data_IF_456753978498
#
_entry.id   IF_456753978498
#
_cell.length_a   1.000
_cell.length_b   1.000
_cell.length_c   1.000
_cell.angle_alpha   90.00
_cell.angle_beta   90.00
_cell.angle_gamma   90.00
#
_symmetry.space_group_name_H-M   'P 1'
#
loop_
_entity.id
_entity.type
_entity.pdbx_description
1 polymer ?
#
# COMPACT_ATOMS: atom_id res chain seq x y z
N UNK A 1 -27.96 -17.18 -2.47
CA UNK A 1 -27.15 -16.25 -1.28
C UNK A 1 -28.28 -14.95 -1.97
N UNK A 2 -29.15 -14.05 -1.69
CA UNK A 2 -29.67 -13.30 -2.01
C UNK A 2 -28.57 -11.70 -1.66
N UNK A 3 -28.80 -11.32 -2.89
CA UNK A 3 -28.22 -9.68 -2.47
C UNK A 3 -27.99 -8.87 -1.41
N UNK A 4 -27.71 -8.32 -1.28
CA UNK A 4 -27.90 -7.66 0.26
C UNK A 4 -26.76 -5.87 0.28
N UNK A 5 -27.21 -5.11 0.88
CA UNK A 5 -26.87 -4.12 1.18
C UNK A 5 -25.93 -4.04 1.85
N UNK A 6 -24.62 -4.02 2.25
CA UNK A 6 -23.40 -3.97 2.55
C UNK A 6 -23.30 -2.58 3.70
N UNK A 7 -24.16 -1.53 3.36
CA UNK A 7 -24.43 -0.04 3.99
C UNK A 7 -25.23 -0.09 5.31
N UNK A 8 -26.58 -0.71 4.90
CA UNK A 8 -27.68 -0.59 5.74
C UNK A 8 -28.16 -2.30 6.14
N UNK A 9 -27.39 -3.28 5.56
CA UNK A 9 -27.69 -4.76 5.80
C UNK A 9 -29.50 -5.31 5.31
N UNK A 10 -30.17 -4.94 4.74
CA UNK A 10 -31.20 -5.25 3.71
C UNK A 10 -30.99 -6.01 2.98
N UNK A 11 -31.87 -7.19 2.47
CA UNK A 11 -31.37 -8.28 1.61
C UNK A 11 -32.37 -7.42 0.65
N UNK A 12 -32.41 -7.71 -0.49
CA UNK A 12 -33.14 -8.17 -2.33
C UNK A 12 -33.34 -9.59 -2.67
N UNK A 13 -34.50 -9.44 -3.41
CA UNK A 13 -34.49 -10.56 -4.21
C UNK A 13 -33.96 -10.29 -5.53
N UNK A 14 -33.81 -9.69 -5.97
CA UNK A 14 -33.21 -8.95 -7.27
C UNK A 14 -31.85 -7.88 -7.05
N UNK A 15 -30.83 -7.84 -8.43
CA UNK A 15 -30.37 -7.30 -8.29
C UNK A 15 -30.36 -5.72 -8.35
N UNK A 16 -31.12 -6.01 -9.26
CA UNK A 16 -31.63 -4.19 -9.80
C UNK A 16 -32.07 -3.12 -8.67
N UNK A 17 -33.06 -4.16 -7.78
CA UNK A 17 -33.71 -3.58 -6.49
C UNK A 17 -32.48 -3.40 -5.72
N UNK A 18 -30.99 -3.81 -5.61
CA UNK A 18 -30.31 -3.86 -4.98
C UNK A 18 -29.07 -2.61 -5.57
N UNK A 19 -29.28 -2.69 -6.65
CA UNK A 19 -28.37 -1.59 -7.24
C UNK A 19 -29.54 -0.15 -7.37
N UNK A 20 -30.51 -0.47 -7.67
CA UNK A 20 -31.34 1.01 -6.89
C UNK A 20 -31.28 1.81 -5.74
N UNK A 21 -31.66 0.87 -4.86
CA UNK A 21 -31.47 1.04 -3.18
C UNK A 21 -29.94 1.93 -3.03
N UNK A 22 -28.43 1.05 -3.75
CA UNK A 22 -27.45 1.96 -3.56
C UNK A 22 -27.25 3.00 -3.80
N UNK A 23 -28.41 3.28 -4.76
CA UNK A 23 -28.03 5.04 -5.24
C UNK A 23 -28.27 6.04 -3.70
N UNK A 24 -29.57 5.47 -3.38
CA UNK A 24 -30.05 6.30 -2.03
C UNK A 24 -28.99 6.50 -0.96
N UNK A 25 -28.26 5.65 -0.79
CA UNK A 25 -27.00 5.90 0.58
C UNK A 25 -25.80 7.32 -0.46
N UNK A 26 -25.91 7.52 -1.60
CA UNK A 26 -25.32 8.60 -1.82
C UNK A 26 -25.68 10.04 -1.20
N UNK A 27 -24.30 10.66 -0.53
CA UNK A 27 -24.48 11.90 -0.93
C UNK A 27 -23.53 12.81 -1.73
N UNK A 28 -23.83 12.15 -3.29
CA UNK A 28 -23.01 12.81 -4.17
C UNK A 28 -24.09 13.09 -5.47
N UNK A 29 -24.62 13.66 -5.79
CA UNK A 29 -25.40 14.55 -6.61
C UNK A 29 -25.66 15.59 -6.47
N UNK A 30 -24.81 16.55 -7.55
CA UNK A 30 -24.98 17.83 -7.70
C UNK A 30 -23.93 18.91 -7.54
N UNK A 31 -22.67 19.28 -7.79
CA UNK A 31 -22.11 20.30 -8.36
C UNK A 31 -20.73 19.73 -9.01
N UNK A 32 -20.88 20.42 -10.04
CA UNK A 32 -19.79 20.09 -10.78
C UNK A 32 -19.15 20.72 -10.34
N UNK A 33 -17.71 20.53 -10.35
CA UNK A 33 -16.41 21.32 -10.00
C UNK A 33 -16.50 22.45 -10.47
N UNK A 34 -15.82 23.66 -10.36
CA UNK A 34 -15.54 25.32 -10.53
C UNK A 34 -14.58 25.30 -11.47
N UNK A 35 -14.52 26.11 -12.64
CA UNK A 35 -13.56 25.63 -13.25
C UNK A 35 -12.28 26.85 -12.69
N UNK A 36 -11.08 25.52 -12.46
CA UNK A 36 -9.99 25.71 -12.15
C UNK A 36 -9.32 26.92 -12.40
N UNK A 37 -9.13 28.15 -11.78
CA UNK A 37 -8.43 29.07 -12.09
C UNK A 37 -7.28 29.29 -12.16
N UNK A 38 -6.43 29.32 -12.99
CA UNK A 38 -4.91 29.00 -13.65
C UNK A 38 -4.54 30.18 -12.86
N UNK A 39 -4.40 30.60 -11.82
CA UNK A 39 -3.18 31.53 -10.99
C UNK A 39 -2.48 30.77 -9.79
N UNK A 40 -1.25 30.86 -9.29
CA UNK A 40 -1.15 30.28 -8.20
C UNK A 40 -0.68 28.80 -8.23
N UNK A 41 1.26 29.16 -8.16
CA UNK A 41 1.97 27.92 -7.77
C UNK A 41 1.51 26.74 -6.96
N UNK A 42 1.10 26.10 -7.12
CA UNK A 42 1.00 25.00 -6.24
C UNK A 42 2.00 24.92 -4.32
N UNK A 43 1.00 25.05 -3.83
CA UNK A 43 1.58 24.83 -2.26
C UNK A 43 2.36 23.59 -2.30
N UNK A 44 4.00 23.34 -2.36
CA UNK A 44 4.67 21.96 -1.99
C UNK A 44 3.27 20.88 -0.88
N UNK A 45 3.53 20.13 -0.86
CA UNK A 45 2.83 19.07 0.41
C UNK A 45 3.30 19.56 1.65
N UNK A 46 2.20 19.76 2.30
CA UNK A 46 2.17 19.91 3.63
C UNK A 46 2.83 18.81 4.32
N UNK A 47 3.98 19.71 5.23
CA UNK A 47 5.04 18.61 5.40
C UNK A 47 3.70 17.85 7.14
N UNK A 48 4.57 16.51 7.56
CA UNK A 48 3.47 15.93 8.11
C UNK A 48 3.54 16.35 9.49
N UNK A 49 3.63 17.41 9.93
CA UNK A 49 3.30 18.24 11.07
C UNK A 49 2.13 18.90 11.19
N UNK A 50 1.00 17.94 10.73
CA UNK A 50 -0.38 18.71 11.46
C UNK A 50 -0.49 17.36 12.68
N UNK A 51 -0.36 17.78 13.44
CA UNK A 51 -0.66 16.75 14.96
C UNK A 51 -2.15 16.10 14.86
N UNK A 52 -1.92 15.04 13.85
CA UNK A 52 -2.94 14.11 14.06
C UNK A 52 -3.21 12.80 15.39
N UNK A 53 -4.51 13.10 16.03
CA UNK A 53 -4.84 12.07 17.25
C UNK A 53 -4.02 11.01 16.70
N UNK A 54 -3.16 10.28 18.01
CA UNK A 54 -2.69 9.14 17.65
C UNK A 54 -3.92 8.06 17.85
N UNK A 55 -3.62 6.72 17.01
CA UNK A 55 -4.41 5.67 17.12
C UNK A 55 -5.12 5.43 18.72
N UNK A 56 -5.97 5.28 18.90
CA UNK A 56 -6.48 4.91 20.59
C UNK A 56 -6.45 3.58 20.64
N UNK A 57 -6.31 2.76 21.84
CA UNK A 57 -6.37 1.56 22.04
C UNK A 57 -7.94 1.12 22.18
N UNK A 58 -8.16 0.14 21.59
CA UNK A 58 -9.77 -0.29 21.93
C UNK A 58 -10.14 -0.26 23.23
N UNK A 59 -11.77 0.32 23.93
CA UNK A 59 -12.12 0.28 25.13
C UNK A 59 -11.52 -0.99 25.78
N UNK A 60 -11.19 -0.75 26.74
CA UNK A 60 -11.10 -2.18 28.07
C UNK A 60 -12.83 -2.60 27.98
N UNK A 61 -12.86 -3.90 27.50
CA UNK A 61 -14.07 -4.60 28.14
C UNK A 61 -14.96 -4.49 29.39
N UNK A 62 -14.78 -3.25 30.23
CA UNK A 62 -15.28 -3.32 30.88
C UNK A 62 -16.47 -2.50 31.22
N UNK A 63 -17.11 -2.53 29.81
CA UNK A 63 -18.52 -1.79 29.75
C UNK A 63 -18.74 -2.08 28.52
N UNK A 64 -20.02 -3.03 28.34
CA UNK A 64 -20.94 -3.53 27.23
C UNK A 64 -20.91 -3.38 26.04
N UNK A 65 -19.70 -3.17 25.38
CA UNK A 65 -18.87 -3.66 24.14
C UNK A 65 -18.55 -4.96 24.00
N UNK A 66 -18.56 -5.66 24.81
CA UNK A 66 -17.80 -7.60 24.58
C UNK A 66 -19.17 -8.03 24.02
N UNK A 67 -20.39 -7.86 25.02
CA UNK A 67 -21.46 -8.48 24.20
C UNK A 67 -22.63 -8.16 22.81
N UNK A 68 -21.61 -6.57 22.56
CA UNK A 68 -22.23 -5.67 21.20
C UNK A 68 -21.30 -5.98 20.04
N UNK A 69 -19.68 -6.35 20.78
CA UNK A 69 -18.86 -7.42 19.65
C UNK A 69 -19.42 -8.69 19.49
N UNK A 70 -19.56 -9.52 20.21
CA UNK A 70 -19.88 -11.07 20.17
C UNK A 70 -21.20 -11.02 19.62
N UNK A 71 -22.61 -9.94 19.71
CA UNK A 71 -23.43 -10.20 18.30
C UNK A 71 -23.30 -9.69 16.79
N UNK A 72 -22.12 -9.69 16.70
CA UNK A 72 -21.50 -9.25 15.41
C UNK A 72 -20.76 -10.42 14.88
N UNK A 73 -20.02 -11.01 15.68
CA UNK A 73 -19.05 -11.80 15.50
C UNK A 73 -19.50 -13.02 15.48
N UNK A 74 -21.01 -13.38 15.33
CA UNK A 74 -21.28 -14.63 15.17
C UNK A 74 -22.10 -14.83 13.87
N UNK A 75 -21.20 -15.29 12.99
CA UNK A 75 -21.44 -15.70 11.83
C UNK A 75 -22.05 -16.90 11.58
N UNK A 76 -21.77 -17.80 12.93
CA UNK A 76 -22.03 -19.32 12.28
C UNK A 76 -23.87 -19.47 13.26
N UNK A 77 -24.27 -20.42 12.28
CA UNK A 77 -25.43 -21.00 13.00
C UNK A 77 -25.44 -21.64 13.94
N UNK A 78 -24.22 -22.54 14.08
CA UNK A 78 -24.39 -23.44 15.58
C UNK A 78 -24.15 -22.66 16.90
N UNK A 79 -25.60 -23.09 17.46
CA UNK A 79 -25.51 -22.27 18.75
C UNK A 79 -24.57 -23.01 19.69
N UNK A 80 -24.27 -23.98 19.91
CA UNK A 80 -23.60 -24.50 20.86
C UNK A 80 -21.40 -24.02 20.68
N UNK A 81 -21.53 -23.25 19.12
CA UNK A 81 -20.22 -22.63 19.42
C UNK A 81 -20.60 -21.60 19.74
N UNK A 82 -21.32 -20.77 19.41
CA UNK A 82 -21.90 -19.52 20.16
C UNK A 82 -21.97 -19.74 21.72
N UNK A 83 -22.36 -20.02 22.24
CA UNK A 83 -21.99 -20.62 23.97
C UNK A 83 -20.58 -20.31 24.18
N UNK A 84 -19.67 -21.60 23.37
CA UNK A 84 -18.46 -21.58 24.14
C UNK A 84 -17.57 -20.94 23.51
N UNK A 85 -17.92 -19.56 22.41
CA UNK A 85 -17.30 -18.27 22.28
C UNK A 85 -17.58 -17.00 23.44
N UNK A 86 -18.78 -17.34 23.49
CA UNK A 86 -19.26 -16.62 24.88
C UNK A 86 -18.84 -16.55 26.08
N UNK A 87 -18.60 -18.01 26.39
CA UNK A 87 -18.15 -17.99 27.79
C UNK A 87 -16.60 -17.95 27.22
N UNK A 88 -16.12 -18.15 26.62
CA UNK A 88 -14.45 -17.80 26.14
C UNK A 88 -14.06 -16.10 26.88
N UNK A 89 -15.15 -15.64 25.71
CA UNK A 89 -14.94 -14.29 25.83
C UNK A 89 -15.05 -13.38 27.62
N UNK A 90 -15.75 -13.58 27.80
CA UNK A 90 -16.21 -13.68 29.29
C UNK A 90 -14.89 -13.70 30.24
N UNK A 91 -14.85 -15.11 30.09
CA UNK A 91 -13.46 -15.94 30.85
C UNK A 91 -12.56 -14.63 30.77
N UNK A 92 -12.15 -14.77 29.65
CA UNK A 92 -10.67 -13.86 28.90
C UNK A 92 -11.32 -11.78 29.60
N UNK A 93 -12.37 -11.46 29.73
CA UNK A 93 -12.65 -10.39 29.92
C UNK A 93 -12.96 -10.27 31.83
N UNK A 94 -12.50 -10.74 32.48
CA UNK A 94 -12.78 -11.20 33.79
C UNK A 94 -11.59 -10.13 34.72
N UNK A 95 -12.50 -9.65 35.74
CA UNK A 95 -11.35 -8.47 36.13
C UNK A 95 -9.99 -9.35 36.98
N UNK A 96 -8.81 -8.53 36.47
CA UNK A 96 -7.57 -9.60 37.14
C UNK A 96 -7.28 -11.03 36.02
N UNK A 97 -8.00 -11.01 34.84
CA UNK A 97 -8.18 -11.93 33.70
C UNK A 97 -6.74 -11.56 33.03
N UNK A 98 -6.80 -12.20 31.91
CA UNK A 98 -5.64 -12.33 30.42
C UNK A 98 -6.14 -11.00 29.96
N UNK A 99 -7.56 -10.71 29.82
CA UNK A 99 -7.54 -10.07 28.79
C UNK A 99 -7.26 -8.29 29.78
N UNK A 100 -7.36 -8.15 30.86
CA UNK A 100 -7.26 -7.01 31.24
C UNK A 100 -5.23 -7.24 31.65
N UNK A 101 -5.10 -7.98 31.39
CA UNK A 101 -3.42 -7.68 31.36
C UNK A 101 -3.00 -7.31 30.38
N UNK A 102 -3.35 -7.65 29.68
CA UNK A 102 -3.00 -7.39 27.99
C UNK A 102 -3.13 -6.37 27.67
N UNK A 103 -5.01 -6.24 27.88
CA UNK A 103 -4.93 -4.54 27.75
C UNK A 103 -4.37 -3.30 28.57
N UNK A 104 -3.69 -3.69 29.55
CA UNK A 104 -2.99 -2.70 30.07
C UNK A 104 -1.43 -2.54 29.62
N UNK A 105 -1.07 -4.45 29.19
CA UNK A 105 0.40 -3.51 27.95
C UNK A 105 -0.40 -2.94 27.31
N UNK A 106 -0.83 -3.54 26.79
CA UNK A 106 -1.25 -2.25 25.10
C UNK A 106 -1.31 -0.76 25.31
N UNK A 107 -1.92 -0.40 26.46
CA UNK A 107 -2.28 1.18 26.92
C UNK A 107 -0.77 1.00 27.25
N UNK A 108 -0.06 0.73 27.93
CA UNK A 108 1.22 0.49 28.18
C UNK A 108 2.48 0.81 26.59
N UNK A 109 2.11 0.05 25.78
CA UNK A 109 2.52 0.36 24.49
C UNK A 109 1.80 1.77 23.49
N UNK A 110 0.73 1.75 23.92
CA UNK A 110 0.13 3.36 23.57
C UNK A 110 1.11 4.13 24.10
N UNK A 111 1.31 4.49 25.10
CA UNK A 111 1.77 5.61 25.43
C UNK A 111 3.51 6.00 25.14
N UNK A 112 3.79 5.16 24.39
CA UNK A 112 5.25 4.94 23.86
C UNK A 112 5.85 5.48 22.48
N UNK A 113 4.64 5.47 22.07
CA UNK A 113 4.71 5.00 20.60
C UNK A 113 3.75 5.64 19.91
N UNK A 114 4.38 6.30 18.41
CA UNK A 114 3.38 7.35 17.76
C UNK A 114 1.99 6.66 17.17
N UNK A 115 2.01 5.10 16.55
CA UNK A 115 1.21 4.83 16.70
C UNK A 115 1.77 3.06 17.21
N UNK A 116 0.69 2.31 17.78
CA UNK A 116 0.84 1.05 18.58
C UNK A 116 1.17 0.16 17.90
N UNK A 117 -0.02 0.30 16.45
CA UNK A 117 -0.42 -0.86 15.96
C UNK A 117 0.91 -1.03 14.21
N UNK A 118 1.15 0.14 14.04
CA UNK A 118 1.67 0.03 13.18
C UNK A 118 2.77 -0.51 12.42
N UNK A 119 3.80 -0.92 13.71
CA UNK A 119 4.76 -1.94 13.43
C UNK A 119 4.53 -3.50 12.94
N UNK A 120 3.07 -3.92 14.38
CA UNK A 120 2.94 -5.29 14.29
C UNK A 120 1.61 -5.49 13.37
N UNK A 121 0.87 -3.95 12.69
CA UNK A 121 0.63 -4.99 11.15
C UNK A 121 0.97 -5.14 10.18
N UNK A 122 2.22 -4.32 10.27
CA UNK A 122 3.23 -4.56 8.61
C UNK A 122 3.54 -5.93 8.88
N UNK A 123 4.07 -6.17 9.99
CA UNK A 123 4.72 -7.35 10.43
C UNK A 123 3.75 -8.61 10.02
N UNK A 124 3.14 -8.25 10.60
CA UNK A 124 1.71 -9.74 10.68
C UNK A 124 1.27 -9.71 9.15
N UNK A 125 0.25 -9.20 8.14
CA UNK A 125 -0.29 -8.91 7.67
C UNK A 125 0.62 -8.98 6.43
N UNK A 126 1.52 -8.15 6.21
CA UNK A 126 2.89 -8.24 4.90
C UNK A 126 3.90 -8.76 5.03
N UNK A 127 4.85 -8.66 6.13
CA UNK A 127 6.49 -8.68 5.50
C UNK A 127 6.29 -10.06 6.51
N UNK A 128 6.03 -10.87 7.19
CA UNK A 128 5.60 -12.43 7.58
C UNK A 128 4.95 -13.24 6.62
N UNK A 129 3.79 -12.55 5.95
CA UNK A 129 3.23 -13.77 5.02
C UNK A 129 4.69 -13.94 3.99
N UNK A 130 4.61 -15.74 3.86
CA UNK A 130 5.25 -16.35 2.93
C UNK A 130 4.74 -16.78 1.39
N UNK A 131 3.58 -16.47 0.94
CA UNK A 131 2.79 -16.44 -0.06
C UNK A 131 3.24 -15.81 -0.92
N UNK A 132 3.51 -16.20 -2.38
CA UNK A 132 3.89 -15.17 -3.67
C UNK A 132 3.11 -14.18 -3.47
N UNK A 133 3.38 -13.06 -3.21
CA UNK A 133 2.76 -11.84 -3.46
C UNK A 133 1.91 -11.40 -4.53
N UNK A 134 2.24 -11.71 -5.87
CA UNK A 134 1.16 -11.51 -7.17
C UNK A 134 -0.39 -12.51 -6.52
N UNK A 135 -1.32 -11.75 -7.15
CA UNK A 135 -3.13 -12.35 -6.26
C UNK A 135 -3.07 -11.78 -4.98
N UNK A 136 -1.78 -12.40 -4.18
CA UNK A 136 -2.33 -12.70 -2.83
C UNK A 136 -2.21 -11.22 -1.78
N UNK A 137 -1.28 -10.61 -2.59
CA UNK A 137 -0.97 -9.32 -1.49
C UNK A 137 -1.04 -7.84 -2.40
N UNK A 138 -0.24 -7.67 -3.61
CA UNK A 138 -0.42 -6.76 -4.55
C UNK A 138 -1.18 -6.52 -5.24
N UNK A 139 -2.33 -6.06 -4.87
CA UNK A 139 -3.48 -5.56 -5.53
C UNK A 139 -3.22 -4.83 -6.92
N UNK A 140 -4.06 -4.96 -7.92
CA UNK A 140 -3.64 -4.31 -9.40
C UNK A 140 -5.01 -3.36 -9.70
N UNK A 141 -4.74 -2.55 -10.33
CA UNK A 141 -5.66 -1.36 -10.42
C UNK A 141 -5.59 -1.46 -12.85
N UNK A 142 -6.88 -1.36 -12.84
CA UNK A 142 -7.24 -1.45 -14.41
C UNK A 142 -7.43 0.43 -13.90
N UNK A 143 -6.74 1.16 -14.55
CA UNK A 143 -7.12 2.95 -15.31
C UNK A 143 -7.93 2.89 -16.66
N UNK A 144 -8.31 3.98 -16.50
CA UNK A 144 -9.05 3.81 -17.72
C UNK A 144 -7.89 4.33 -18.99
N UNK A 145 -8.06 4.01 -20.38
CA UNK A 145 -7.39 4.41 -21.16
C UNK A 145 -7.05 5.53 -21.20
N UNK A 146 -6.30 6.05 -20.64
CA UNK A 146 -5.81 7.34 -21.41
C UNK A 146 -5.28 7.72 -22.76
N UNK A 147 -6.01 9.01 -23.06
CA UNK A 147 -5.44 9.34 -24.96
C UNK A 147 -4.88 10.93 -24.66
N UNK A 148 -4.15 11.41 -24.93
CA UNK A 148 -3.03 12.27 -24.80
C UNK A 148 -2.80 12.71 -26.14
N UNK A 149 -3.38 14.12 -25.92
CA UNK A 149 -3.13 14.85 -27.03
C UNK A 149 -2.29 16.14 -27.55
N UNK A 150 -1.61 15.89 -26.19
CA UNK A 150 -0.58 16.36 -26.16
C UNK A 150 0.74 16.73 -25.37
N UNK A 151 1.97 17.09 -25.29
CA UNK A 151 3.16 16.50 -24.51
C UNK A 151 2.73 17.18 -22.97
N UNK A 152 1.46 18.27 -23.24
CA UNK A 152 1.72 18.90 -21.92
C UNK A 152 0.15 18.47 -20.77
N UNK A 153 -0.66 16.81 -21.46
CA UNK A 153 -1.56 16.64 -20.73
C UNK A 153 -1.14 15.59 -20.27
N UNK A 154 0.38 15.20 -20.39
CA UNK A 154 1.17 14.37 -19.93
C UNK A 154 1.72 14.96 -18.37
N UNK A 155 1.29 15.81 -17.17
CA UNK A 155 2.13 15.70 -16.25
C UNK A 155 0.93 15.86 -14.81
N UNK A 156 1.70 15.26 -13.97
CA UNK A 156 1.68 15.47 -12.43
C UNK A 156 0.94 16.70 -12.15
N UNK A 157 -0.25 16.54 -10.52
CA UNK A 157 -0.70 17.78 -10.32
C UNK A 157 -0.08 17.47 -8.73
N UNK A 158 0.11 18.54 -8.20
CA UNK A 158 0.46 18.24 -6.88
C UNK A 158 -0.85 17.86 -5.86
N UNK A 159 0.13 16.73 -4.98
CA UNK A 159 -1.27 16.15 -4.43
C UNK A 159 -1.63 16.74 -2.69
N UNK A 160 -3.51 17.46 -2.99
CA UNK A 160 -3.93 18.26 -2.18
C UNK A 160 -3.70 17.48 -0.79
N UNK A 161 -3.34 17.61 0.38
CA UNK A 161 -4.12 16.81 1.89
C UNK A 161 -5.03 16.17 1.38
N UNK A 162 -5.51 14.59 1.41
CA UNK A 162 -6.31 14.26 1.88
C UNK A 162 -7.25 14.22 3.20
N UNK A 163 -8.78 14.34 2.79
CA UNK A 163 -9.39 15.29 4.01
C UNK A 163 -10.78 14.12 3.78
N UNK A 164 -11.30 13.56 5.36
CA UNK A 164 -12.58 13.29 5.10
C UNK A 164 -13.80 14.47 5.97
N UNK A 165 -14.09 14.66 5.72
CA UNK A 165 -15.15 16.30 5.71
C UNK A 165 -14.25 17.09 5.91
N UNK A 166 -13.67 17.56 6.78
CA UNK A 166 -13.09 18.51 7.31
C UNK A 166 -11.58 18.34 8.51
N UNK A 167 -11.75 17.04 8.58
CA UNK A 167 -10.63 16.46 9.21
C UNK A 167 -9.73 16.01 8.51
N UNK A 168 -8.45 16.45 8.55
CA UNK A 168 -7.05 16.21 7.61
C UNK A 168 -7.07 14.47 8.12
N UNK A 169 -6.38 14.01 6.61
CA UNK A 169 -6.25 12.31 6.99
C UNK A 169 -4.66 12.43 7.26
N UNK A 170 -3.97 11.09 7.49
CA UNK A 170 -2.59 11.41 7.41
C UNK A 170 -1.93 10.93 5.96
N UNK A 171 -1.19 11.55 5.27
CA UNK A 171 -0.29 11.61 4.20
C UNK A 171 0.69 10.80 3.87
N UNK A 172 1.43 10.57 5.09
CA UNK A 172 2.48 9.38 5.73
C UNK A 172 2.82 8.62 4.13
N UNK A 173 1.51 7.81 3.91
CA UNK A 173 1.39 6.94 2.97
C UNK A 173 1.67 7.23 1.63
N UNK A 174 1.91 8.74 1.18
CA UNK A 174 2.18 8.57 -0.01
C UNK A 174 3.70 9.06 -0.43
N UNK A 175 4.28 9.25 1.03
CA UNK A 175 5.86 9.51 0.63
C UNK A 175 6.16 8.15 1.01
N UNK A 176 5.60 7.00 0.88
CA UNK A 176 5.92 5.33 0.91
C UNK A 176 5.30 4.92 0.31
N UNK A 177 5.49 5.55 -1.62
CA UNK A 177 4.95 4.71 -2.89
C UNK A 177 6.74 5.13 -3.53
N UNK A 178 7.47 6.23 -3.63
CA UNK A 178 8.76 6.01 -4.46
C UNK A 178 9.42 5.70 -3.65
N UNK A 179 11.02 5.05 -4.43
CA UNK A 179 12.33 4.72 -4.13
C UNK A 179 11.85 3.83 -3.13
N UNK A 180 11.40 3.21 -2.77
CA UNK A 180 10.92 1.73 -2.17
C UNK A 180 11.34 0.58 -2.41
N UNK A 181 11.64 -0.65 -2.17
CA UNK A 181 11.15 -2.15 -2.66
C UNK A 181 11.23 -2.87 -1.53
N UNK A 182 10.22 -3.93 -1.80
CA UNK A 182 10.46 -5.25 -0.58
C UNK A 182 11.80 -5.86 -0.74
N UNK A 183 12.32 -6.32 0.19
CA UNK A 183 13.29 -7.08 -0.07
C UNK A 183 13.48 -8.57 0.49
N UNK A 184 13.16 -9.54 -0.17
CA UNK A 184 12.82 -11.06 0.55
C UNK A 184 14.16 -11.14 1.47
N UNK A 185 13.85 -11.88 2.49
CA UNK A 185 14.20 -12.10 3.70
C UNK A 185 13.87 -13.05 4.55
N UNK A 186 15.07 -14.44 5.09
CA UNK A 186 14.70 -15.54 5.88
C UNK A 186 13.38 -15.05 6.84
N UNK A 187 12.59 -15.72 7.14
CA UNK A 187 10.84 -15.84 8.05
C UNK A 187 10.22 -14.22 7.33
N UNK A 188 10.78 -13.36 7.89
CA UNK A 188 10.34 -11.84 7.43
C UNK A 188 11.09 -11.25 6.58
N UNK A 189 9.85 -10.65 5.23
CA UNK A 189 10.45 -9.71 4.48
C UNK A 189 10.77 -8.59 5.35
N UNK A 190 12.08 -7.50 4.28
CA UNK A 190 12.16 -6.22 4.93
C UNK A 190 11.86 -4.87 3.82
N UNK A 191 11.42 -3.96 4.26
CA UNK A 191 10.87 -3.18 3.43
C UNK A 191 12.32 -1.75 3.40
N UNK A 192 12.36 -1.84 2.50
CA UNK A 192 14.04 -0.44 2.47
C UNK A 192 13.30 0.63 1.58
N UNK A 193 13.35 1.74 2.34
CA UNK A 193 13.45 3.18 1.34
C UNK A 193 14.40 3.82 1.33
N UNK A 194 14.98 4.76 0.10
CA UNK A 194 15.80 5.72 -0.21
C UNK A 194 15.54 6.76 -0.39
N UNK A 195 13.88 7.15 0.21
CA UNK A 195 13.70 8.62 -0.11
C UNK A 195 14.19 9.62 0.97
N UNK A 196 14.76 9.16 1.60
CA UNK A 196 15.19 9.74 2.93
C UNK A 196 16.92 9.72 2.82
N UNK A 197 17.48 9.24 1.97
CA UNK A 197 18.93 9.47 2.03
C UNK A 197 19.32 10.68 1.97
N UNK A 198 20.49 11.21 1.90
CA UNK A 198 21.39 12.79 2.14
C UNK A 198 21.53 12.82 -0.24
N UNK A 199 21.14 11.83 -1.16
CA UNK A 199 21.67 11.93 -2.03
C UNK A 199 20.30 10.99 -2.93
N UNK A 200 19.09 10.93 -2.66
CA UNK A 200 17.95 9.98 -3.04
C UNK A 200 18.10 10.30 -4.84
N UNK A 201 17.34 8.48 -4.93
CA UNK A 201 17.45 8.06 -6.11
C UNK A 201 16.63 9.05 -7.09
N UNK A 202 17.20 9.41 -8.14
CA UNK A 202 16.70 9.98 -9.45
C UNK A 202 16.66 9.91 -11.16
N UNK A 203 16.29 8.32 -10.91
CA UNK A 203 16.25 7.33 -11.72
C UNK A 203 15.10 6.65 -11.40
N UNK A 204 14.08 5.79 -12.61
CA UNK A 204 13.20 4.84 -12.61
C UNK A 204 14.16 3.71 -13.09
N UNK A 205 13.43 2.23 -12.93
CA UNK A 205 13.90 1.13 -13.92
C UNK A 205 12.70 0.93 -14.64
N UNK A 206 13.52 1.23 -16.08
CA UNK A 206 12.63 0.19 -17.32
C UNK A 206 12.87 -1.09 -17.55
N UNK A 207 11.58 -1.90 -17.44
CA UNK A 207 11.72 -3.54 -17.88
C UNK A 207 10.96 -3.63 -19.69
N UNK A 208 12.14 -3.87 -20.08
CA UNK A 208 11.16 -4.09 -21.77
C UNK A 208 11.67 -5.59 -22.16
N UNK A 209 11.03 -6.58 -22.55
CA UNK A 209 11.37 -8.11 -23.55
C UNK A 209 12.28 -8.65 -22.36
N UNK A 210 11.97 -8.25 -20.62
CA UNK A 210 12.82 -9.02 -19.69
C UNK A 210 14.02 -8.63 -19.64
N UNK A 211 14.74 -7.61 -20.10
CA UNK A 211 15.74 -6.61 -20.29
C UNK A 211 15.30 -5.26 -18.88
N UNK A 212 16.15 -4.96 -17.75
CA UNK A 212 16.10 -4.00 -17.07
C UNK A 212 16.91 -2.59 -17.48
N UNK A 213 16.83 -1.73 -17.62
CA UNK A 213 17.61 -0.55 -17.59
C UNK A 213 16.89 0.57 -16.68
N UNK A 214 18.37 0.83 -16.11
CA UNK A 214 18.34 2.52 -15.41
C UNK A 214 18.20 3.28 -16.69
N UNK A 215 17.05 4.33 -16.21
CA UNK A 215 16.81 5.50 -16.67
C UNK A 215 17.09 6.64 -15.79
N UNK A 216 17.42 7.95 -16.13
CA UNK A 216 17.68 9.01 -14.71
C UNK A 216 16.55 9.83 -15.42
N UNK A 217 15.28 10.38 -15.07
CA UNK A 217 14.38 11.38 -15.17
C UNK A 217 14.40 12.46 -14.47
N UNK A 218 15.82 12.98 -13.86
CA UNK A 218 16.75 14.49 -13.51
C UNK A 218 17.58 14.79 -14.45
N UNK A 219 17.99 15.73 -14.80
CA UNK A 219 18.81 16.13 -15.36
C UNK A 219 20.20 16.24 -14.46
N UNK A 220 20.83 15.58 -14.68
CA UNK A 220 22.25 15.11 -13.79
C UNK A 220 22.96 16.46 -13.08
N UNK A 221 22.78 17.96 -14.09
CA UNK A 221 23.59 19.18 -13.55
C UNK A 221 22.62 20.02 -13.14
N UNK A 222 21.55 20.30 -13.54
CA UNK A 222 20.47 21.19 -13.07
C UNK A 222 19.87 20.64 -11.62
N UNK A 223 19.67 19.16 -11.14
CA UNK A 223 18.63 18.35 -10.97
C UNK A 223 17.31 18.72 -11.13
N UNK A 224 17.11 19.03 -11.83
CA UNK A 224 15.45 19.02 -12.42
C UNK A 224 14.99 18.30 -13.63
N UNK A 225 13.73 17.80 -13.00
CA UNK A 225 13.38 16.42 -14.22
C UNK A 225 12.97 17.00 -15.25
N UNK A 226 13.41 15.87 -16.25
CA UNK A 226 13.36 15.63 -17.70
C UNK A 226 12.02 16.18 -17.90
N UNK A 227 11.67 16.96 -18.84
CA UNK A 227 10.63 17.05 -19.24
C UNK A 227 10.35 15.70 -20.89
N UNK A 228 8.81 15.79 -20.77
CA UNK A 228 8.57 14.58 -21.53
C UNK A 228 9.03 14.19 -22.57
N UNK A 229 9.30 15.17 -23.85
CA UNK A 229 10.08 15.49 -24.91
C UNK A 229 11.44 14.94 -24.80
N UNK A 230 12.36 15.08 -23.39
CA UNK A 230 13.75 14.63 -23.05
C UNK A 230 13.49 13.05 -22.75
N UNK A 231 12.37 12.53 -22.23
CA UNK A 231 12.41 11.02 -21.60
C UNK A 231 11.81 10.55 -22.89
N UNK A 232 10.97 10.65 -24.22
CA UNK A 232 10.73 10.08 -24.48
C UNK A 232 12.14 9.25 -25.81
N UNK A 233 12.89 9.92 -26.22
CA UNK A 233 13.95 9.96 -26.88
C UNK A 233 14.86 8.73 -26.12
N UNK A 234 14.77 8.27 -24.78
CA UNK A 234 15.60 7.45 -23.45
C UNK A 234 14.81 6.25 -23.58
N UNK A 235 13.66 6.11 -23.92
CA UNK A 235 12.67 5.29 -24.17
C UNK A 235 12.64 4.45 -25.39
N UNK A 236 12.62 5.22 -26.89
CA UNK A 236 12.83 4.70 -27.59
C UNK A 236 13.84 3.61 -28.24
N UNK A 237 15.04 4.57 -26.71
CA UNK A 237 16.53 3.74 -27.33
C UNK A 237 16.59 2.65 -26.50
N UNK A 238 15.51 2.47 -25.26
CA UNK A 238 15.71 1.43 -24.46
C UNK A 238 14.97 0.46 -25.56
N UNK A 239 14.01 0.51 -25.91
CA UNK A 239 13.19 -0.31 -27.01
C UNK A 239 14.10 -0.94 -28.29
N UNK A 240 14.71 0.22 -28.81
CA UNK A 240 15.74 -0.81 -29.86
C UNK A 240 16.82 -1.51 -29.37
N UNK A 241 17.27 -1.47 -27.90
CA UNK A 241 18.17 -2.25 -27.30
C UNK A 241 17.38 -3.40 -27.04
N UNK A 242 16.55 -3.26 -26.27
CA UNK A 242 15.96 -4.65 -26.03
C UNK A 242 14.66 -5.01 -27.35
N UNK A 243 14.81 -5.46 -28.62
CA UNK A 243 13.98 -5.99 -29.50
C UNK A 243 14.09 -7.82 -29.02
N UNK A 244 15.18 -8.04 -28.66
CA UNK A 244 14.91 -9.57 -28.00
C UNK A 244 14.58 -9.89 -27.16
N UNK A 245 14.00 -11.12 -26.67
CA UNK A 245 13.46 -11.38 -25.63
C UNK A 245 14.47 -12.10 -24.52
N UNK A 246 15.24 -11.38 -23.19
CA UNK A 246 16.31 -11.59 -22.64
C UNK A 246 15.91 -12.37 -21.55
N UNK A 247 16.63 -12.83 -20.40
CA UNK A 247 16.15 -13.74 -19.65
C UNK A 247 15.55 -13.44 -18.33
N UNK A 248 13.68 -14.13 -18.18
CA UNK A 248 13.18 -13.51 -17.43
C UNK A 248 13.67 -13.18 -15.72
N UNK A 249 14.34 -12.45 -15.98
CA UNK A 249 15.00 -12.65 -13.98
C UNK A 249 13.44 -11.91 -13.30
N UNK A 250 12.81 -11.06 -13.71
CA UNK A 250 12.05 -10.99 -12.63
C UNK A 250 10.78 -12.17 -12.29
N UNK A 251 10.76 -12.90 -12.97
CA UNK A 251 9.70 -13.83 -12.64
C UNK A 251 9.93 -14.07 -11.62
N UNK A 252 11.15 -14.45 -10.75
CA UNK A 252 11.18 -14.58 -9.84
C UNK A 252 11.08 -14.02 -8.68
N UNK A 253 10.67 -12.52 -8.61
CA UNK A 253 9.97 -12.01 -7.53
C UNK A 253 8.47 -12.58 -7.37
N UNK A 254 7.77 -13.04 -8.38
CA UNK A 254 6.55 -13.52 -8.09
C UNK A 254 6.18 -15.51 -7.74
N UNK A 255 7.57 -15.81 -6.85
CA UNK A 255 7.83 -17.15 -6.57
C UNK A 255 7.26 -16.57 -4.63
N UNK A 256 7.14 -17.91 -3.94
CA UNK A 256 7.04 -17.57 -2.29
C UNK A 256 7.77 -16.94 -2.49
N UNK A 257 7.93 -16.43 -0.87
CA UNK A 257 9.03 -15.09 -0.18
C UNK A 257 10.53 -16.44 0.27
N UNK A 258 10.29 -17.90 0.10
CA UNK A 258 11.15 -18.27 0.99
C UNK A 258 12.30 -19.04 -0.05
N UNK A 259 11.41 -19.10 -1.38
CA UNK A 259 12.13 -19.75 -2.62
C UNK A 259 12.48 -18.12 -3.66
N UNK A 260 11.87 -17.41 -3.58
CA UNK A 260 12.30 -15.59 -4.07
C UNK A 260 13.21 -15.50 -3.19
N UNK A 261 13.83 -15.59 -1.68
CA UNK A 261 14.67 -15.01 -0.72
C UNK A 261 16.41 -15.99 -1.37
N UNK A 262 15.85 -17.09 -1.38
CA UNK A 262 17.35 -17.71 -1.96
C UNK A 262 17.60 -17.81 -3.55
N UNK A 263 16.94 -17.56 -4.23
CA UNK A 263 17.37 -16.69 -5.57
C UNK A 263 17.62 -15.43 -5.74
N UNK A 264 17.44 -14.48 -5.02
CA UNK A 264 17.81 -13.50 -4.79
C UNK A 264 19.02 -13.24 -3.77
N UNK A 265 19.85 -13.78 -3.25
CA UNK A 265 20.86 -14.22 -2.43
C UNK A 265 21.73 -14.93 -3.61
N UNK A 266 21.27 -15.57 -4.36
CA UNK A 266 22.38 -16.32 -5.38
C UNK A 266 22.86 -15.17 -6.16
N UNK A 267 21.43 -14.84 -7.04
CA UNK A 267 21.46 -13.43 -7.77
C UNK A 267 22.31 -12.26 -7.41
N UNK A 268 22.24 -11.73 -6.34
CA UNK A 268 23.42 -10.92 -5.48
C UNK A 268 24.75 -11.49 -5.14
N UNK A 269 25.10 -12.50 -5.14
CA UNK A 269 26.37 -13.22 -5.56
C UNK A 269 26.87 -13.12 -6.07
N UNK A 270 26.09 -13.44 -7.72
CA UNK A 270 26.39 -13.79 -9.16
C UNK A 270 26.92 -11.95 -9.42
N UNK A 271 25.97 -11.23 -9.29
CA UNK A 271 26.39 -9.64 -9.59
C UNK A 271 27.14 -9.17 -9.26
N UNK A 272 27.92 -9.35 -7.84
CA UNK A 272 29.35 -8.94 -7.27
C UNK A 272 30.16 -9.25 -7.81
N UNK A 273 29.99 -10.98 -8.04
CA UNK A 273 31.22 -11.34 -8.92
C UNK A 273 31.34 -10.65 -10.03
N UNK A 274 30.77 -10.52 -11.24
CA UNK A 274 30.38 -9.69 -12.01
C UNK A 274 31.02 -8.00 -12.40
N UNK A 275 30.53 -7.69 -11.38
CA UNK A 275 31.51 -6.06 -10.83
C UNK A 275 32.00 -6.13 -10.96
N UNK A 276 32.80 -6.94 -9.97
CA UNK A 276 34.34 -7.39 -9.15
C UNK A 276 35.35 -7.60 -10.67
N UNK A 277 35.01 -8.02 -11.79
CA UNK A 277 35.38 -8.44 -12.67
C UNK A 277 35.59 -7.70 -13.59
N UNK A 278 34.97 -6.45 -13.46
CA UNK A 278 35.41 -4.79 -14.05
C UNK A 278 34.04 -4.94 -15.69
N UNK A 279 33.30 -5.79 -15.21
CA UNK A 279 32.24 -5.75 -16.12
C UNK A 279 31.08 -4.46 -16.40
N UNK A 280 31.48 -3.31 -16.78
CA UNK A 280 29.77 -2.47 -15.95
C UNK A 280 28.72 -2.67 -16.46
N UNK A 281 27.71 -2.65 -15.57
CA UNK A 281 26.50 -2.39 -15.41
C UNK A 281 25.21 -2.81 -16.83
N UNK A 282 25.48 -4.11 -16.87
CA UNK A 282 24.32 -5.06 -17.83
C UNK A 282 23.63 -5.78 -16.69
N UNK A 283 22.32 -5.39 -16.20
CA UNK A 283 21.75 -6.18 -15.62
C UNK A 283 20.91 -7.46 -16.15
N UNK A 284 21.43 -7.85 -17.03
CA UNK A 284 21.24 -9.26 -17.87
C UNK A 284 20.67 -10.23 -17.39
#
# INVERSE_FOLDING_TARGET
MLPYCFICGQEFEKLDHLQTHMKEHAPFAGDSPPPVSQDHAAPLPVPPDQELPPLPPPPASSGSSSGRDAGRLLPYPCTACSKRFKQAIDKFGEAGGEGEYLHRMLTYRYKRMDNWLDEWWLHSAYLDVRTPLPVHSSPAALFPRQTFSSEEDCLMQALPPDMARHIPLDMTMYFKIFSLHRVPKPQRDEVVSYADEADPPRHIVVMHNNHLFEMNVYNQHSRKPYKERDLYPQLVAIMNQSRSVGPPIGILTSDDRDSWCAANQRLAAAGEERVNAGNPRRFS
#
